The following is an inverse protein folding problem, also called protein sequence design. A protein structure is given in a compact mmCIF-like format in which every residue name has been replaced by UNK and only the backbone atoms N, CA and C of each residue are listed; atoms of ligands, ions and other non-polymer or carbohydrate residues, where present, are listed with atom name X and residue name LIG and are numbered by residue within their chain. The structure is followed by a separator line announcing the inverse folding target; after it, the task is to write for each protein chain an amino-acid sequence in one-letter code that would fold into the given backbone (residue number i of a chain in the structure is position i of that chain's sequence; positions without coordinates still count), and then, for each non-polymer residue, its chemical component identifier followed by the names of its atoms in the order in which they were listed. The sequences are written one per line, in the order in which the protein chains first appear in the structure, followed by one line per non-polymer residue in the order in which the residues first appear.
data_IF_214824579308
#
_entry.id   IF_214824579308
#
_cell.length_a   1.000
_cell.length_b   1.000
_cell.length_c   1.000
_cell.angle_alpha   90.00
_cell.angle_beta   90.00
_cell.angle_gamma   90.00
#
_symmetry.space_group_name_H-M   'P 1'
#
loop_
_entity.id
_entity.type
_entity.pdbx_description
1 polymer ?
#
# COMPACT_ATOMS: atom_id res chain seq x y z
N UNK A 1 13.51 -12.20 -14.44
CA UNK A 1 13.16 -10.86 -14.57
C UNK A 1 11.76 -10.82 -15.34
N UNK A 2 10.71 -10.86 -16.11
CA UNK A 2 10.08 -11.21 -16.28
C UNK A 2 8.85 -11.09 -15.44
N UNK A 3 8.93 -11.48 -14.84
CA UNK A 3 7.86 -11.39 -13.40
C UNK A 3 8.22 -10.31 -12.45
N UNK A 4 9.34 -9.33 -12.39
CA UNK A 4 9.57 -8.37 -11.93
C UNK A 4 9.22 -7.33 -12.55
N UNK A 5 9.11 -7.41 -13.89
CA UNK A 5 8.50 -6.49 -14.86
C UNK A 5 7.55 -6.37 -15.02
N UNK A 6 6.77 -7.34 -14.76
CA UNK A 6 5.16 -7.16 -14.40
C UNK A 6 4.52 -6.66 -13.16
N UNK A 7 5.22 -7.09 -12.04
CA UNK A 7 4.68 -6.24 -10.90
C UNK A 7 5.02 -5.19 -10.88
N UNK A 8 6.45 -4.61 -11.53
CA UNK A 8 6.60 -3.02 -11.11
C UNK A 8 5.28 -2.01 -12.31
N UNK A 9 5.12 -2.61 -13.63
CA UNK A 9 4.07 -2.39 -14.08
C UNK A 9 2.93 -2.24 -13.75
N UNK A 10 2.37 -3.37 -12.64
CA UNK A 10 1.03 -3.35 -12.17
C UNK A 10 1.03 -2.29 -11.24
N UNK A 11 2.16 -2.05 -10.15
CA UNK A 11 2.33 -1.45 -9.03
C UNK A 11 2.13 0.24 -9.47
N UNK A 12 3.14 0.17 -10.57
CA UNK A 12 3.20 1.60 -10.71
C UNK A 12 1.46 2.11 -11.50
N UNK A 13 0.65 1.53 -12.28
CA UNK A 13 -0.71 1.56 -12.46
C UNK A 13 -1.86 1.82 -11.30
N UNK A 14 -1.06 0.96 -9.73
CA UNK A 14 -2.26 1.32 -9.04
C UNK A 14 -2.40 2.60 -8.15
N UNK A 15 -3.36 3.15 -8.02
CA UNK A 15 -3.61 3.95 -7.65
C UNK A 15 -4.08 4.27 -5.85
N UNK A 16 -4.96 2.96 -5.56
CA UNK A 16 -5.35 2.88 -4.55
C UNK A 16 -4.89 1.81 -3.82
N UNK A 17 -4.72 1.38 -2.08
CA UNK A 17 -4.07 0.78 -1.39
C UNK A 17 -5.11 -0.84 -1.41
N UNK A 18 -6.37 -0.64 -1.57
CA UNK A 18 -7.62 -1.96 -1.30
C UNK A 18 -7.84 -1.90 -3.12
N UNK A 19 -7.84 -2.78 -3.55
CA UNK A 19 -8.06 -3.32 -4.83
C UNK A 19 -8.81 -4.90 -5.16
N UNK A 20 -9.58 -4.96 -6.08
CA UNK A 20 -9.93 -6.39 -6.65
C UNK A 20 -9.31 -7.04 -7.92
N UNK A 21 -9.67 -8.32 -7.82
CA UNK A 21 -9.72 -8.73 -9.28
C UNK A 21 -9.56 -8.37 -10.99
N UNK A 22 -10.80 -7.26 -10.46
CA UNK A 22 -10.98 -6.55 -11.79
C UNK A 22 -10.37 -5.28 -12.05
N UNK A 23 -9.34 -4.53 -10.52
CA UNK A 23 -8.24 -3.90 -10.76
C UNK A 23 -7.40 -4.18 -11.02
N UNK A 24 -6.94 -5.20 -11.36
CA UNK A 24 -5.78 -5.99 -11.93
C UNK A 24 -5.90 -6.46 -13.11
N UNK A 25 -6.89 -7.04 -14.05
CA UNK A 25 -7.18 -7.26 -15.50
C UNK A 25 -9.29 -7.67 -15.44
N UNK A 26 -9.30 -7.65 -16.18
CA UNK A 26 -10.23 -8.39 -17.16
C UNK A 26 -10.64 -9.75 -16.99
N UNK A 27 -8.93 -9.71 -18.17
CA UNK A 27 -8.68 -11.34 -17.96
C UNK A 27 -8.39 -12.26 -16.69
N UNK A 28 -9.29 -13.49 -16.47
CA UNK A 28 -8.83 -13.91 -15.33
C UNK A 28 -8.02 -14.54 -15.14
N UNK A 29 -7.16 -15.04 -15.93
CA UNK A 29 -5.80 -16.11 -16.28
C UNK A 29 -4.44 -15.13 -15.83
N UNK A 30 -4.97 -13.90 -16.46
CA UNK A 30 -3.63 -12.89 -16.09
C UNK A 30 -3.86 -12.39 -14.71
N UNK A 31 -5.24 -12.10 -14.20
CA UNK A 31 -5.06 -11.35 -12.86
C UNK A 31 -4.83 -12.64 -11.61
N UNK A 32 -5.18 -13.83 -11.89
CA UNK A 32 -4.93 -14.88 -10.78
C UNK A 32 -2.95 -15.06 -10.93
N UNK A 33 -2.63 -14.99 -12.22
CA UNK A 33 -0.91 -14.75 -12.10
C UNK A 33 -0.40 -13.69 -11.54
N UNK A 34 -0.87 -12.70 -11.85
CA UNK A 34 -0.71 -11.41 -10.91
C UNK A 34 -0.95 -11.62 -9.74
N UNK A 35 -1.57 -11.70 -8.94
CA UNK A 35 -2.30 -11.86 -7.61
C UNK A 35 -1.00 -12.96 -7.14
N UNK A 36 -0.76 -14.12 -7.79
CA UNK A 36 0.32 -15.25 -7.20
C UNK A 36 1.28 -15.04 -7.21
N UNK A 37 1.43 -13.85 -8.15
CA UNK A 37 3.04 -12.98 -8.22
C UNK A 37 3.43 -12.15 -6.48
N UNK A 38 2.20 -11.03 -6.61
CA UNK A 38 1.97 -10.58 -5.55
C UNK A 38 1.76 -11.54 -4.12
N UNK A 39 1.30 -12.26 -3.90
CA UNK A 39 1.17 -13.00 -2.65
C UNK A 39 2.38 -13.85 -2.30
N UNK A 40 3.37 -14.25 -3.41
CA UNK A 40 4.49 -15.19 -2.88
C UNK A 40 5.30 -14.04 -2.87
N UNK A 41 5.32 -12.61 -3.12
CA UNK A 41 6.72 -11.93 -3.11
C UNK A 41 5.88 -10.90 -1.78
N UNK A 42 4.82 -10.98 -0.79
CA UNK A 42 4.25 -10.79 0.65
C UNK A 42 3.71 -9.34 0.07
N UNK A 43 3.41 -8.78 -1.17
CA UNK A 43 3.46 -7.40 -1.74
C UNK A 43 1.78 -7.20 -0.90
N UNK A 44 1.12 -8.68 -0.88
CA UNK A 44 -0.66 -7.91 -0.66
C UNK A 44 -1.26 -9.42 0.00
N UNK A 45 -2.14 -8.80 1.17
CA UNK A 45 -2.31 -9.76 1.97
C UNK A 45 -4.59 -9.72 1.04
N UNK A 46 -4.60 -11.16 1.21
CA UNK A 46 -6.04 -11.53 0.44
C UNK A 46 -7.04 -12.50 1.44
N UNK A 47 -8.19 -11.48 1.19
CA UNK A 47 -9.52 -11.50 1.81
C UNK A 47 -10.58 -12.17 0.96
N UNK A 48 -10.64 -13.45 1.30
CA UNK A 48 -11.35 -14.16 0.30
C UNK A 48 -12.79 -14.44 1.30
N UNK A 49 -14.04 -13.79 0.31
CA UNK A 49 -15.41 -13.80 0.67
C UNK A 49 -16.47 -14.00 -0.26
N UNK A 50 -17.49 -13.37 -0.88
CA UNK A 50 -18.13 -13.31 -1.85
C UNK A 50 -17.26 -12.93 -3.15
N UNK A 51 -16.46 -11.36 -2.67
CA UNK A 51 -15.53 -11.41 -3.41
C UNK A 51 -14.20 -10.84 -2.95
N UNK A 52 -12.90 -10.95 -3.81
CA UNK A 52 -11.71 -10.88 -3.33
C UNK A 52 -11.46 -9.49 -3.16
N UNK A 53 -10.92 -9.30 -1.88
CA UNK A 53 -10.57 -7.64 -1.55
C UNK A 53 -8.89 -8.15 -1.10
N UNK A 54 -8.06 -7.39 -1.82
CA UNK A 54 -6.91 -7.65 -2.14
C UNK A 54 -6.05 -6.27 -1.36
N UNK A 55 -5.32 -6.36 -0.27
CA UNK A 55 -5.03 -5.09 0.40
C UNK A 55 -3.52 -5.30 0.38
N UNK A 56 -2.85 -4.01 -0.21
CA UNK A 56 -1.63 -3.93 -0.37
C UNK A 56 -0.71 -4.27 1.24
N UNK A 57 -0.04 -4.89 1.17
CA UNK A 57 1.01 -4.84 2.82
C UNK A 57 2.07 -3.40 2.88
N UNK A 58 2.27 -3.21 4.38
CA UNK A 58 3.36 -2.26 3.81
C UNK A 58 4.63 -2.53 2.96
N UNK A 59 4.77 -3.75 2.71
CA UNK A 59 6.01 -3.99 1.86
C UNK A 59 5.61 -3.40 0.12
N UNK A 60 4.38 -4.13 0.27
CA UNK A 60 3.40 -3.70 -1.44
C UNK A 60 3.63 -2.09 -1.39
N UNK A 61 2.83 -1.30 -0.08
CA UNK A 61 3.16 -0.17 -0.26
C UNK A 61 4.31 0.72 -0.49
N UNK A 62 5.66 0.08 -0.20
CA UNK A 62 7.35 0.69 -0.66
C UNK A 62 6.96 0.46 -1.39
N UNK A 63 6.89 -1.16 -2.32
CA UNK A 63 7.50 -1.22 -3.41
C UNK A 63 6.81 -0.31 -4.53
N UNK A 64 5.46 0.32 -3.90
CA UNK A 64 4.45 1.15 -5.15
C UNK A 64 5.12 2.46 -5.70
N UNK A 65 5.53 2.87 -3.90
CA UNK A 65 6.27 4.04 -4.18
C UNK A 65 7.71 4.00 -4.87
N UNK A 66 8.51 2.86 -4.40
CA UNK A 66 9.83 3.20 -5.52
C UNK A 66 9.58 3.15 -6.44
N UNK A 67 8.47 2.09 -7.11
CA UNK A 67 8.00 2.23 -8.70
C UNK A 67 7.98 3.46 -9.32
N UNK A 68 7.07 4.45 -8.25
CA UNK A 68 6.78 5.83 -8.73
C UNK A 68 8.04 6.96 -9.15
N UNK A 69 8.73 6.58 -7.73
CA UNK A 69 9.91 7.48 -7.59
C UNK A 69 10.65 7.10 -8.57
N UNK A 70 10.75 5.86 -9.24
CA UNK A 70 11.74 5.22 -10.19
C UNK A 70 11.30 6.38 -11.54
N UNK A 71 9.78 6.11 -11.46
CA UNK A 71 9.55 7.13 -12.59
C UNK A 71 9.54 8.61 -12.59
N UNK A 72 9.59 8.91 -11.75
CA UNK A 72 9.42 10.56 -11.53
C UNK A 72 11.28 11.19 -11.67
N UNK A 73 12.20 10.16 -11.19
CA UNK A 73 13.49 10.06 -11.63
C UNK A 73 13.67 10.22 -12.99
N UNK A 74 13.10 9.75 -13.86
CA UNK A 74 13.52 9.37 -15.27
C UNK A 74 12.65 10.86 -15.62
N UNK A 75 11.48 10.95 -15.39
CA UNK A 75 11.02 12.85 -15.76
C UNK A 75 11.89 13.66 -15.37
N UNK A 76 12.73 13.81 -14.76
CA UNK A 76 13.71 14.43 -14.11
C UNK A 76 13.29 15.77 -13.04
N UNK A 77 12.00 14.76 -12.49
CA UNK A 77 11.90 15.71 -11.22
C UNK A 77 12.15 15.17 -9.71
N UNK A 78 12.89 16.48 -9.44
CA UNK A 78 13.38 16.14 -8.22
C UNK A 78 12.82 15.53 -6.85
N UNK A 79 13.21 14.18 -6.70
CA UNK A 79 12.62 12.95 -5.84
C UNK A 79 13.75 12.86 -5.35
N UNK A 80 13.26 13.52 -3.68
CA UNK A 80 14.04 13.84 -2.45
C UNK A 80 13.83 11.97 -1.95
N UNK A 81 15.05 11.64 -2.06
CA UNK A 81 15.06 9.83 -1.59
C UNK A 81 14.81 9.70 -0.12
N UNK A 82 14.53 11.08 0.79
CA UNK A 82 13.90 10.72 2.55
C UNK A 82 12.66 10.71 2.45
N UNK A 83 11.79 10.74 1.60
CA UNK A 83 10.53 10.79 1.23
C UNK A 83 9.82 8.92 1.18
N UNK A 84 11.23 8.07 0.58
CA UNK A 84 10.83 7.07 1.23
C UNK A 84 11.17 6.27 2.00
N UNK A 85 12.03 6.89 2.96
CA UNK A 85 12.05 6.67 4.21
C UNK A 85 11.02 6.94 5.60
N UNK A 86 9.92 7.85 4.77
CA UNK A 86 9.04 7.83 5.74
C UNK A 86 8.11 6.57 5.97
N UNK A 87 8.97 5.78 7.30
CA UNK A 87 8.19 5.23 7.85
C UNK A 87 7.95 5.57 9.62
N UNK A 88 8.48 7.00 9.78
CA UNK A 88 8.12 7.81 11.11
C UNK A 88 6.67 7.91 10.68
N UNK A 89 6.42 7.06 11.82
CA UNK A 89 4.62 7.32 12.03
C UNK A 89 4.39 8.52 12.20
N UNK A 90 3.61 9.17 11.79
CA UNK A 90 3.22 11.10 12.35
C UNK A 90 2.67 10.18 13.68
N UNK A 91 3.48 11.61 14.58
CA UNK A 91 3.24 11.52 15.67
C UNK A 91 2.03 12.24 15.80
N UNK A 92 0.97 11.93 16.18
CA UNK A 92 -0.36 12.36 16.30
C UNK A 92 -0.10 12.85 17.48
N UNK A 93 0.42 13.94 18.08
CA UNK A 93 0.13 14.63 19.62
C UNK A 93 -1.84 14.56 19.72
N UNK A 94 -1.81 14.17 21.43
CA UNK A 94 -3.11 13.96 21.61
C UNK A 94 -3.80 15.25 22.04
N UNK A 95 -2.66 15.94 22.60
CA UNK A 95 -2.93 17.71 22.73
C UNK A 95 -3.70 18.35 21.96
N UNK A 96 -3.28 17.71 20.32
CA UNK A 96 -4.32 18.72 19.18
C UNK A 96 -5.49 17.82 19.25
N UNK A 97 -6.53 17.17 19.64
CA UNK A 97 -7.22 16.46 19.04
C UNK A 97 -8.68 17.19 19.47
N UNK A 98 -9.64 17.36 18.33
CA UNK A 98 -10.84 17.86 18.38
C UNK A 98 -11.50 17.78 19.73
N UNK A 99 -12.27 18.80 20.01
CA UNK A 99 -13.01 18.37 21.44
C UNK A 99 -13.58 17.59 21.75
N UNK A 100 -14.42 16.82 20.53
CA UNK A 100 -15.19 15.61 20.92
C UNK A 100 -14.58 14.61 21.14
N UNK A 101 -13.61 14.70 21.22
CA UNK A 101 -12.33 13.38 21.18
C UNK A 101 -11.69 13.49 21.63
N UNK A 102 -11.38 14.52 22.72
CA UNK A 102 -10.31 14.37 24.01
C UNK A 102 -11.02 13.90 25.42
N UNK A 103 -12.67 13.24 25.32
CA UNK A 103 -13.10 12.38 26.41
C UNK A 103 -13.34 10.90 25.67
N UNK A 104 -12.57 10.31 24.82
CA UNK A 104 -12.90 8.98 24.57
C UNK A 104 -12.39 8.13 25.11
N UNK A 105 -12.90 7.19 25.82
CA UNK A 105 -12.48 6.10 26.58
C UNK A 105 -11.70 5.17 25.70
N UNK A 106 -11.35 5.13 24.71
CA UNK A 106 -10.95 4.01 23.92
C UNK A 106 -9.51 4.62 23.66
N UNK A 107 -9.66 6.30 23.37
CA UNK A 107 -8.46 6.41 23.31
C UNK A 107 -7.07 6.18 24.24
N UNK A 108 -7.53 6.05 25.42
CA UNK A 108 -6.52 5.48 26.90
C UNK A 108 -6.23 3.80 26.46
N UNK A 109 -7.18 3.30 26.03
CA UNK A 109 -6.97 1.54 25.30
C UNK A 109 -6.14 0.95 24.49
N UNK A 110 -6.28 2.44 23.62
CA UNK A 110 -5.08 2.37 22.62
C UNK A 110 -3.81 2.49 22.74
N UNK A 111 -3.52 3.49 23.63
CA UNK A 111 -2.69 4.33 24.14
C UNK A 111 -1.58 3.38 25.13
N UNK A 112 -2.29 2.24 25.92
CA UNK A 112 -1.66 1.19 26.57
C UNK A 112 -1.15 -0.12 26.01
N UNK A 113 -1.80 -0.43 24.51
CA UNK A 113 -1.53 -1.57 24.10
C UNK A 113 -0.50 -1.25 22.68
N UNK A 114 0.58 -0.41 23.19
CA UNK A 114 2.06 -0.18 22.39
C UNK A 114 3.03 -0.74 22.48
#
# INVERSE_FOLDING_TARGET
MEEAVTLFRFLLKLDKRVFSMRDISTNSKYSKRVLGLLEKYGLVDVHKGSMYVIVLTSRGEKARKIAQHFVSFLEGKEVSLEDTRAGKGREVSLEDLPDYLKNNPWLSVLKERK
#
